data_IF_573769729386
#
_entry.id   IF_573769729386
#
_cell.length_a   1.000
_cell.length_b   1.000
_cell.length_c   1.000
_cell.angle_alpha   90.00
_cell.angle_beta   90.00
_cell.angle_gamma   90.00
#
_symmetry.space_group_name_H-M   'P 1'
#
loop_
_entity.id
_entity.type
_entity.pdbx_description
1 polymer ?
#
# COMPACT_ATOMS: atom_id res chain seq x y z
N UNK A 1 -41.63 -54.99 2.70
CA UNK A 1 -41.80 -53.47 3.66
C UNK A 1 -41.04 -52.53 3.24
N UNK A 2 -41.10 -51.77 2.23
CA UNK A 2 -41.93 -50.74 1.44
C UNK A 2 -41.55 -49.36 1.95
N UNK A 3 -41.00 -49.10 1.32
CA UNK A 3 -41.63 -47.80 0.45
C UNK A 3 -41.48 -46.29 1.08
N UNK A 4 -41.09 -45.24 0.26
CA UNK A 4 -41.07 -44.55 -1.26
C UNK A 4 -39.86 -43.93 -1.28
N UNK A 5 -39.09 -43.57 -2.88
CA UNK A 5 -39.43 -43.13 -3.93
C UNK A 5 -40.27 -41.93 -3.92
N UNK A 6 -39.88 -41.26 -4.31
CA UNK A 6 -40.75 -39.69 -5.42
C UNK A 6 -40.94 -38.61 -4.75
N UNK A 7 -40.50 -37.84 -5.87
CA UNK A 7 -40.62 -36.10 -6.10
C UNK A 7 -40.18 -35.49 -5.27
N UNK A 8 -40.52 -34.17 -5.48
CA UNK A 8 -40.87 -32.92 -6.90
C UNK A 8 -39.36 -32.40 -7.28
N UNK A 9 -39.16 -32.00 -8.61
CA UNK A 9 -38.55 -31.34 -9.89
C UNK A 9 -39.91 -30.05 -9.85
N UNK A 10 -39.45 -28.67 -10.09
CA UNK A 10 -40.20 -27.50 -10.27
C UNK A 10 -38.95 -26.66 -9.71
N UNK A 11 -38.55 -26.12 -10.74
CA UNK A 11 -38.65 -25.16 -12.30
C UNK A 11 -39.18 -24.02 -11.46
N UNK A 12 -38.68 -22.76 -11.77
CA UNK A 12 -38.34 -21.29 -12.36
C UNK A 12 -37.34 -20.63 -12.13
N UNK A 13 -37.21 -20.47 -13.57
CA UNK A 13 -37.59 -19.65 -14.74
C UNK A 13 -37.59 -18.41 -14.22
N UNK A 14 -36.34 -17.74 -14.63
CA UNK A 14 -36.51 -16.37 -14.85
C UNK A 14 -35.68 -15.89 -15.77
N UNK A 15 -36.01 -16.43 -17.11
CA UNK A 15 -35.87 -15.70 -18.48
C UNK A 15 -36.29 -14.52 -18.38
N UNK A 16 -35.96 -13.15 -18.15
CA UNK A 16 -35.79 -11.99 -17.57
C UNK A 16 -35.22 -11.10 -17.94
N UNK A 17 -34.35 -10.70 -19.23
CA UNK A 17 -34.46 -9.93 -20.17
C UNK A 17 -34.12 -8.42 -19.54
N UNK A 18 -33.15 -8.24 -19.40
CA UNK A 18 -32.39 -6.88 -19.17
C UNK A 18 -31.88 -6.28 -20.75
N UNK A 19 -33.21 -5.49 -21.15
CA UNK A 19 -33.26 -5.09 -22.23
C UNK A 19 -31.86 -4.22 -22.66
N UNK A 20 -31.21 -4.21 -23.85
CA UNK A 20 -29.87 -3.71 -24.14
C UNK A 20 -30.67 -2.14 -24.41
N UNK A 21 -30.79 -1.08 -24.09
CA UNK A 21 -31.01 0.31 -25.11
C UNK A 21 -30.01 0.89 -25.18
N UNK A 22 -29.73 0.77 -26.60
CA UNK A 22 -28.95 1.11 -27.22
C UNK A 22 -29.72 2.56 -27.96
N UNK A 23 -29.80 3.87 -26.86
CA UNK A 23 -29.86 4.90 -27.80
C UNK A 23 -29.12 5.79 -28.85
N UNK A 24 -28.91 5.27 -29.85
CA UNK A 24 -28.05 5.95 -31.00
C UNK A 24 -28.78 7.36 -31.61
N UNK A 25 -28.54 8.08 -30.73
CA UNK A 25 -29.84 9.73 -30.86
C UNK A 25 -28.19 10.58 -31.61
N UNK A 26 -28.10 10.43 -33.04
CA UNK A 26 -27.53 11.43 -33.74
C UNK A 26 -28.87 12.47 -33.81
N UNK A 27 -28.44 13.66 -33.10
CA UNK A 27 -29.21 14.71 -33.76
C UNK A 27 -27.80 16.16 -33.71
N UNK A 28 -27.70 16.20 -35.10
CA UNK A 28 -27.15 17.30 -35.48
C UNK A 28 -27.57 17.98 -35.46
N UNK A 29 -27.53 19.45 -34.21
CA UNK A 29 -28.23 20.31 -34.38
C UNK A 29 -27.11 21.45 -34.55
N UNK A 30 -27.27 21.75 -35.66
CA UNK A 30 -26.10 23.06 -36.40
C UNK A 30 -26.59 24.42 -35.76
N UNK A 31 -26.04 24.43 -34.60
CA UNK A 31 -26.22 25.96 -33.79
C UNK A 31 -25.34 27.14 -34.25
N UNK A 32 -25.45 27.94 -35.16
CA UNK A 32 -24.18 28.75 -35.06
C UNK A 32 -24.26 29.62 -33.57
N UNK A 33 -23.45 29.42 -32.77
CA UNK A 33 -22.87 30.18 -31.50
C UNK A 33 -22.24 31.41 -31.97
N UNK A 34 -22.64 32.95 -32.27
CA UNK A 34 -21.90 34.04 -32.10
C UNK A 34 -20.90 34.54 -31.36
N UNK A 35 -19.84 34.53 -32.22
CA UNK A 35 -18.44 35.00 -31.23
C UNK A 35 -18.83 36.26 -30.85
N UNK A 36 -18.72 36.13 -29.45
CA UNK A 36 -18.44 37.66 -28.39
C UNK A 36 -17.18 37.62 -28.03
N UNK A 37 -16.08 38.35 -28.51
CA UNK A 37 -14.84 38.69 -27.72
C UNK A 37 -15.09 39.39 -26.58
N UNK A 38 -14.03 38.65 -25.72
CA UNK A 38 -13.90 39.14 -24.46
C UNK A 38 -12.59 38.55 -24.51
N UNK A 39 -11.77 39.69 -23.32
CA UNK A 39 -10.15 39.51 -23.74
C UNK A 39 -8.95 38.51 -23.28
N UNK A 40 -8.11 38.90 -24.18
CA UNK A 40 -6.97 37.45 -23.60
C UNK A 40 -6.07 38.01 -22.59
N UNK A 41 -6.45 37.25 -21.52
CA UNK A 41 -5.68 37.10 -20.57
C UNK A 41 -4.32 36.16 -20.69
N UNK A 42 -3.39 36.74 -20.77
CA UNK A 42 -2.04 35.81 -20.97
C UNK A 42 -1.91 34.76 -20.27
N UNK A 43 -2.22 33.43 -20.65
CA UNK A 43 -1.87 32.39 -19.78
C UNK A 43 -0.09 32.16 -20.32
N UNK A 44 0.44 32.77 -18.89
CA UNK A 44 2.28 32.39 -18.93
C UNK A 44 1.59 30.57 -18.64
N UNK A 45 2.81 30.16 -19.50
CA UNK A 45 2.23 28.99 -19.27
C UNK A 45 3.32 28.50 -18.09
N UNK A 46 2.37 28.30 -16.55
CA UNK A 46 3.33 27.31 -15.88
C UNK A 46 3.01 26.04 -16.41
N UNK A 47 3.72 25.87 -16.95
CA UNK A 47 4.61 24.62 -17.12
C UNK A 47 4.87 23.83 -15.58
N UNK A 48 3.61 23.19 -15.10
CA UNK A 48 3.73 22.82 -13.81
C UNK A 48 4.49 21.10 -14.37
N UNK A 49 6.34 21.04 -13.58
CA UNK A 49 7.21 20.07 -14.51
C UNK A 49 6.57 19.17 -13.02
N UNK A 50 5.86 17.91 -13.28
CA UNK A 50 5.90 17.12 -12.75
C UNK A 50 6.65 16.32 -12.25
N UNK A 51 7.66 16.76 -11.27
CA UNK A 51 8.18 16.12 -10.37
C UNK A 51 7.83 14.82 -10.00
N UNK A 52 8.27 13.79 -10.39
CA UNK A 52 7.74 12.18 -10.50
C UNK A 52 8.70 11.72 -8.79
N UNK A 53 9.86 12.49 -8.47
CA UNK A 53 10.70 11.98 -7.33
C UNK A 53 11.76 13.26 -6.85
N UNK A 54 12.08 12.77 -5.31
CA UNK A 54 13.05 13.94 -4.60
C UNK A 54 14.35 13.37 -5.35
N UNK A 55 15.52 14.57 -5.93
CA UNK A 55 16.77 14.86 -6.12
C UNK A 55 17.36 13.98 -5.10
N UNK A 56 18.41 13.34 -5.90
CA UNK A 56 19.11 12.20 -4.38
C UNK A 56 18.31 11.20 -4.04
N UNK A 57 16.91 10.68 -4.39
CA UNK A 57 16.28 9.46 -4.02
C UNK A 57 16.70 8.51 -5.09
N UNK A 58 16.66 7.34 -4.85
CA UNK A 58 16.59 6.22 -5.52
C UNK A 58 15.77 5.54 -6.08
N UNK A 59 15.69 5.03 -7.24
CA UNK A 59 13.94 4.43 -7.66
C UNK A 59 13.85 3.17 -6.73
N UNK A 60 13.26 3.30 -6.30
CA UNK A 60 12.35 1.98 -5.83
C UNK A 60 11.77 0.58 -7.11
N UNK A 61 11.78 0.95 -7.97
CA UNK A 61 11.82 0.01 -8.90
C UNK A 61 12.63 -0.67 -9.91
N UNK A 62 13.72 0.51 -9.49
CA UNK A 62 14.73 0.35 -10.44
C UNK A 62 16.29 0.72 -9.44
N UNK A 63 17.10 -0.15 -8.64
CA UNK A 63 18.23 -0.01 -8.32
C UNK A 63 19.11 0.48 -8.95
N UNK A 64 19.01 0.78 -10.12
CA UNK A 64 20.09 1.17 -11.30
C UNK A 64 19.60 2.71 -11.65
N UNK A 65 19.24 3.35 -11.29
CA UNK A 65 17.97 4.79 -11.39
C UNK A 65 17.98 5.49 -10.17
N UNK A 66 18.60 6.89 -10.06
CA UNK A 66 18.51 7.88 -8.81
C UNK A 66 17.56 9.40 -9.37
N UNK A 67 16.97 9.74 -8.83
CA UNK A 67 16.34 11.04 -8.96
C UNK A 67 17.38 11.86 -9.25
N UNK A 68 17.29 12.93 -10.40
CA UNK A 68 18.05 14.14 -10.94
C UNK A 68 16.99 15.07 -11.52
N UNK A 69 17.21 16.07 -10.44
CA UNK A 69 15.98 17.18 -11.26
C UNK A 69 14.43 16.97 -11.41
N UNK A 70 13.95 16.09 -10.21
CA UNK A 70 12.87 15.56 -10.50
C UNK A 70 12.35 14.33 -11.52
N UNK A 71 13.35 13.88 -11.98
CA UNK A 71 13.50 12.66 -13.15
C UNK A 71 14.34 11.51 -12.54
N UNK A 72 13.37 10.43 -13.05
CA UNK A 72 14.60 9.13 -13.15
C UNK A 72 15.63 9.14 -14.09
N UNK A 73 17.09 8.81 -13.23
CA UNK A 73 18.14 9.10 -14.42
C UNK A 73 18.82 7.68 -14.23
N UNK A 74 19.43 7.55 -14.60
CA UNK A 74 20.13 5.98 -14.89
C UNK A 74 21.34 6.29 -14.57
N UNK A 75 22.09 5.37 -13.24
CA UNK A 75 23.31 5.07 -12.84
C UNK A 75 24.24 5.25 -13.81
N UNK A 76 25.36 5.64 -13.89
CA UNK A 76 26.58 5.37 -14.90
C UNK A 76 27.14 3.98 -14.36
N UNK A 77 27.47 3.24 -15.53
CA UNK A 77 28.54 2.04 -15.56
C UNK A 77 28.32 1.04 -14.80
N UNK A 78 27.21 0.06 -14.61
CA UNK A 78 27.12 -1.06 -13.60
C UNK A 78 26.79 -0.44 -12.02
N UNK A 79 26.97 0.63 -12.13
CA UNK A 79 26.75 1.04 -10.45
C UNK A 79 24.89 0.83 -10.26
N UNK A 80 24.97 0.84 -9.04
CA UNK A 80 23.60 0.58 -8.67
C UNK A 80 23.57 2.14 -7.53
N UNK A 81 22.07 2.60 -7.47
CA UNK A 81 21.52 3.69 -6.74
C UNK A 81 21.64 3.22 -5.15
N UNK A 82 22.82 3.35 -4.32
CA UNK A 82 22.61 3.08 -2.46
C UNK A 82 22.73 4.25 -1.66
N UNK A 83 21.43 4.65 -1.33
CA UNK A 83 21.60 5.87 -0.24
C UNK A 83 21.85 7.15 -0.66
N UNK A 84 21.27 7.21 -2.46
CA UNK A 84 21.39 8.74 -2.59
C UNK A 84 21.94 8.71 -3.68
N UNK A 85 23.24 7.65 -4.24
CA UNK A 85 24.56 7.98 -4.59
C UNK A 85 24.31 6.64 -5.66
N UNK A 86 24.95 6.33 -6.78
CA UNK A 86 25.57 5.74 -7.69
C UNK A 86 26.70 4.98 -7.16
N UNK A 87 26.63 3.79 -6.55
CA UNK A 87 27.80 3.37 -6.50
C UNK A 87 27.92 1.95 -6.92
N UNK A 88 29.24 1.36 -7.07
CA UNK A 88 30.06 -0.16 -7.54
C UNK A 88 29.36 -0.78 -6.73
N UNK A 89 28.48 -2.41 -6.96
CA UNK A 89 28.16 -3.26 -5.77
C UNK A 89 29.76 -3.70 -6.11
N UNK A 90 30.34 -3.98 -4.40
CA UNK A 90 31.38 -4.66 -4.38
C UNK A 90 31.05 -6.03 -4.18
N UNK A 91 31.37 -6.73 -5.54
CA UNK A 91 31.15 -8.22 -5.62
C UNK A 91 31.82 -8.75 -4.49
N UNK A 92 31.30 -9.46 -3.81
CA UNK A 92 32.46 -10.26 -2.96
C UNK A 92 33.39 -10.70 -3.48
N UNK A 93 34.79 -10.26 -3.00
CA UNK A 93 36.04 -10.65 -3.70
C UNK A 93 36.92 -10.63 -1.76
N UNK A 94 36.89 -11.78 -2.05
CA UNK A 94 37.96 -12.40 -1.04
C UNK A 94 39.35 -10.98 -1.04
N UNK A 95 39.58 -10.54 0.13
CA UNK A 95 40.86 -9.69 0.63
C UNK A 95 40.99 -9.62 2.28
N UNK A 96 41.32 -10.73 2.49
CA UNK A 96 42.27 -10.84 4.19
C UNK A 96 42.19 -8.69 5.19
N UNK A 97 42.02 -8.75 5.95
CA UNK A 97 42.28 -7.40 6.47
C UNK A 97 43.71 -7.90 7.29
N UNK A 98 44.48 -7.29 6.09
CA UNK A 98 46.30 -6.84 7.49
C UNK A 98 46.01 -5.82 7.95
N UNK A 99 46.44 -6.30 9.21
CA UNK A 99 46.65 -5.75 10.50
C UNK A 99 47.38 -4.14 10.50
N UNK A 100 46.80 -3.22 11.30
CA UNK A 100 46.94 -3.56 13.27
C UNK A 100 45.83 -2.24 13.69
N UNK A 101 45.00 -2.54 15.22
CA UNK A 101 45.96 -2.64 15.78
C UNK A 101 44.76 -2.85 17.20
N UNK A 102 45.46 -3.58 18.09
CA UNK A 102 45.00 -3.09 19.92
C UNK A 102 44.10 -3.49 20.09
N UNK A 103 43.73 -4.64 20.91
CA UNK A 103 42.57 -4.60 21.80
C UNK A 103 42.11 -5.81 22.48
N UNK A 104 43.09 -6.50 23.28
CA UNK A 104 42.55 -7.69 23.66
C UNK A 104 41.83 -8.62 24.54
N UNK A 105 41.64 -9.73 24.44
CA UNK A 105 41.01 -11.15 25.55
C UNK A 105 38.88 -11.68 25.53
N UNK A 106 38.86 -12.43 25.08
CA UNK A 106 37.57 -12.62 25.24
C UNK A 106 37.60 -14.21 25.10
N UNK A 107 38.25 -14.98 25.19
CA UNK A 107 37.68 -16.32 24.89
C UNK A 107 36.65 -16.84 25.77
N UNK A 108 35.43 -17.80 24.48
CA UNK A 108 34.69 -18.64 24.49
C UNK A 108 34.18 -18.98 23.86
N UNK A 109 33.94 -20.67 23.41
CA UNK A 109 33.88 -21.83 23.03
C UNK A 109 32.28 -21.82 22.76
N UNK A 110 31.62 -22.17 21.61
CA UNK A 110 30.27 -22.55 21.29
C UNK A 110 30.26 -23.23 20.30
N UNK A 111 29.96 -24.55 20.78
CA UNK A 111 28.75 -25.82 20.34
C UNK A 111 28.60 -25.28 19.02
N UNK A 112 28.95 -26.22 17.74
CA UNK A 112 27.89 -26.15 16.53
C UNK A 112 27.02 -26.63 16.93
N UNK A 113 25.55 -26.38 17.18
CA UNK A 113 24.60 -27.46 16.88
C UNK A 113 23.47 -26.90 15.75
N UNK A 114 24.06 -27.19 15.10
CA UNK A 114 22.91 -27.18 13.20
C UNK A 114 21.25 -27.74 14.09
N UNK A 115 20.55 -26.76 14.64
CA UNK A 115 18.76 -27.07 14.45
C UNK A 115 18.36 -25.72 13.70
N UNK A 116 17.33 -25.88 13.13
CA UNK A 116 16.64 -24.91 11.73
C UNK A 116 15.50 -24.70 12.75
N UNK A 117 15.98 -23.62 13.28
CA UNK A 117 14.88 -22.98 13.12
C UNK A 117 13.57 -21.95 12.39
N UNK A 118 12.14 -22.21 13.21
CA UNK A 118 11.51 -21.34 12.18
C UNK A 118 11.40 -20.39 12.49
N UNK A 119 12.23 -19.19 11.66
CA UNK A 119 12.41 -17.90 11.70
C UNK A 119 11.26 -17.37 11.74
N UNK A 120 10.80 -17.16 13.19
CA UNK A 120 9.41 -16.47 13.96
C UNK A 120 9.95 -14.72 13.51
N UNK A 121 9.30 -14.02 12.61
CA UNK A 121 9.00 -12.70 12.42
C UNK A 121 9.03 -12.35 13.83
N UNK A 122 9.46 -11.70 14.28
CA UNK A 122 9.57 -10.91 15.54
C UNK A 122 8.64 -9.54 15.28
N UNK A 123 7.13 -9.85 15.86
CA UNK A 123 6.38 -8.30 15.17
C UNK A 123 6.61 -7.33 16.61
N UNK A 124 6.78 -6.11 15.72
CA UNK A 124 6.84 -5.16 16.88
C UNK A 124 5.73 -4.31 17.65
N UNK A 125 5.56 -4.12 18.39
CA UNK A 125 3.77 -3.42 18.84
C UNK A 125 3.97 -1.79 18.62
N UNK A 126 3.36 -1.02 18.32
CA UNK A 126 3.47 0.36 18.56
C UNK A 126 2.23 0.70 18.85
N UNK A 127 1.99 1.60 19.71
CA UNK A 127 0.76 2.30 20.22
C UNK A 127 0.98 3.76 19.67
N UNK A 128 -0.20 4.34 19.56
CA UNK A 128 -0.49 5.99 18.67
C UNK A 128 -1.28 6.56 19.38
N UNK A 129 -1.72 6.30 20.83
CA UNK A 129 -2.95 6.99 21.57
C UNK A 129 -4.42 7.13 20.97
N UNK A 130 -4.65 7.98 21.17
CA UNK A 130 -6.26 8.67 20.64
C UNK A 130 -5.92 8.90 19.30
N UNK A 131 -7.02 8.60 18.65
CA UNK A 131 -7.24 9.51 17.27
C UNK A 131 -8.31 10.38 17.18
N UNK A 132 -8.40 11.24 17.11
CA UNK A 132 -10.03 12.28 17.12
C UNK A 132 -9.76 12.62 15.42
N UNK A 133 -10.71 12.13 14.83
CA UNK A 133 -11.15 12.32 13.10
C UNK A 133 -10.14 11.76 12.48
N UNK A 134 -9.13 12.03 11.79
CA UNK A 134 -8.39 11.29 10.71
C UNK A 134 -6.68 11.45 10.87
N UNK A 135 -6.61 10.50 10.85
CA UNK A 135 -4.70 9.99 10.97
C UNK A 135 -4.09 9.16 9.79
N UNK A 136 -3.28 9.93 9.37
CA UNK A 136 -2.62 8.93 8.13
C UNK A 136 -1.14 8.42 9.24
N UNK A 137 -1.18 7.18 8.79
CA UNK A 137 0.02 6.16 9.58
C UNK A 137 0.70 5.63 8.48
N UNK A 138 2.11 5.37 8.98
CA UNK A 138 3.35 4.85 7.95
C UNK A 138 3.55 3.59 8.61
N UNK A 139 3.04 2.14 7.70
CA UNK A 139 3.03 0.87 9.02
C UNK A 139 3.63 -0.10 8.01
N UNK A 140 4.63 -1.28 8.98
CA UNK A 140 5.13 -1.93 8.29
C UNK A 140 4.87 -3.90 8.92
N UNK A 141 5.24 -4.52 9.57
CA UNK A 141 5.07 -5.43 10.12
C UNK A 141 4.49 -5.47 11.56
N UNK A 142 3.81 -4.42 11.84
CA UNK A 142 3.99 -4.20 13.18
C UNK A 142 2.53 -4.44 13.56
N UNK A 143 1.96 -4.35 14.95
CA UNK A 143 0.86 -4.72 15.34
C UNK A 143 0.84 -3.11 15.89
N UNK A 144 -0.70 -2.26 15.39
CA UNK A 144 -0.45 -1.04 15.75
C UNK A 144 -1.88 -1.02 16.75
N UNK A 145 -1.96 -0.36 17.88
CA UNK A 145 -2.77 -0.25 19.36
C UNK A 145 -2.89 1.14 19.06
N UNK A 146 -4.52 1.60 18.92
CA UNK A 146 -5.03 2.81 19.29
C UNK A 146 -6.66 3.15 19.67
N UNK A 147 -6.36 4.12 20.22
CA UNK A 147 -8.06 4.30 20.91
C UNK A 147 -8.81 5.24 20.19
N UNK A 148 -10.30 5.24 19.61
CA UNK A 148 -11.16 5.95 19.07
C UNK A 148 -12.31 5.70 19.86
N UNK A 149 -12.93 7.07 20.68
CA UNK A 149 -14.40 6.95 21.00
C UNK A 149 -14.16 6.00 22.11
N UNK A 150 -13.11 6.07 22.97
CA UNK A 150 -13.01 5.58 24.44
C UNK A 150 -12.94 3.66 23.98
N UNK A 151 -12.76 3.14 22.70
CA UNK A 151 -12.77 1.98 22.40
C UNK A 151 -11.20 1.88 21.83
N UNK A 152 -10.72 0.29 22.10
CA UNK A 152 -9.06 0.25 21.87
C UNK A 152 -9.50 -0.98 20.93
N UNK A 153 -8.60 -0.66 19.61
CA UNK A 153 -8.54 -1.59 18.37
C UNK A 153 -7.16 -1.92 18.36
N UNK A 154 -6.97 -3.27 17.82
CA UNK A 154 -5.59 -3.44 17.48
C UNK A 154 -5.57 -3.51 15.36
N UNK A 155 -4.90 -2.95 15.29
CA UNK A 155 -4.59 -3.20 13.71
C UNK A 155 -3.33 -3.89 13.73
N UNK A 156 -3.30 -5.01 12.64
CA UNK A 156 -2.32 -5.64 11.67
C UNK A 156 -2.53 -5.44 10.43
N UNK A 157 -1.05 -5.66 10.16
CA UNK A 157 -0.57 -6.00 8.60
C UNK A 157 -0.42 -7.30 8.45
N UNK A 158 -1.06 -8.41 7.73
CA UNK A 158 -0.85 -9.70 7.45
C UNK A 158 0.51 -9.79 6.21
N UNK A 159 -0.55 -9.32 4.71
CA UNK A 159 0.34 -9.47 3.68
C UNK A 159 0.33 -7.89 3.08
N UNK A 160 1.35 -7.18 2.17
CA UNK A 160 1.22 -5.84 1.47
C UNK A 160 1.71 -6.75 0.08
N UNK A 161 0.65 -6.42 -1.12
CA UNK A 161 0.68 -6.63 -2.16
C UNK A 161 1.26 -5.30 -2.94
N UNK A 162 1.27 -5.06 -4.16
CA UNK A 162 1.69 -3.82 -5.25
C UNK A 162 0.81 -3.06 -5.39
N UNK A 163 -0.55 -3.11 -4.69
CA UNK A 163 -1.69 -2.28 -5.08
C UNK A 163 -2.75 -2.44 -3.88
N UNK A 164 -2.38 -3.44 -3.03
CA UNK A 164 -3.34 -3.87 -2.28
C UNK A 164 -2.21 -4.25 -0.61
N UNK A 165 -3.17 -4.44 -0.13
CA UNK A 165 -2.62 -4.87 1.83
C UNK A 165 -3.59 -5.64 2.05
N UNK A 166 -3.61 -6.98 2.91
CA UNK A 166 -4.59 -7.33 3.81
C UNK A 166 -4.11 -6.81 5.16
N UNK A 167 -4.94 -6.66 5.81
CA UNK A 167 -5.22 -5.89 7.41
C UNK A 167 -5.98 -6.77 8.45
N UNK A 168 -5.90 -6.49 9.32
CA UNK A 168 -6.61 -7.57 10.48
C UNK A 168 -6.91 -5.91 11.27
N UNK A 169 -8.30 -6.10 11.57
CA UNK A 169 -8.54 -5.29 12.58
C UNK A 169 -9.27 -5.78 13.25
N UNK A 170 -8.92 -5.73 15.11
CA UNK A 170 -9.65 -6.45 15.95
C UNK A 170 -9.49 -8.32 15.58
N UNK A 171 -8.85 -8.91 14.66
CA UNK A 171 -9.12 -9.94 14.21
C UNK A 171 -10.22 -10.40 13.23
N UNK A 172 -10.36 -9.27 12.83
CA UNK A 172 -11.83 -9.40 11.60
C UNK A 172 -10.85 -8.79 10.53
N UNK A 173 -10.33 -9.64 9.10
CA UNK A 173 -9.47 -9.57 8.22
C UNK A 173 -10.01 -8.85 6.60
N UNK A 174 -9.68 -7.88 6.39
CA UNK A 174 -9.99 -7.31 5.30
C UNK A 174 -9.16 -6.83 4.21
N UNK A 175 -8.93 -7.08 3.08
CA UNK A 175 -8.34 -6.61 1.78
C UNK A 175 -8.76 -5.24 1.25
N UNK A 176 -7.64 -4.68 1.10
CA UNK A 176 -7.94 -2.65 0.67
C UNK A 176 -6.94 -3.19 -0.33
N UNK A 177 -7.70 -2.24 -1.79
CA UNK A 177 -6.95 -1.57 -2.47
C UNK A 177 -6.24 -0.28 -2.66
N UNK A 178 -5.49 0.40 -3.25
CA UNK A 178 -4.85 1.95 -3.10
C UNK A 178 -5.79 2.36 -3.42
N UNK A 179 -6.72 3.39 -2.77
CA UNK A 179 -7.48 4.30 -2.68
C UNK A 179 -8.76 3.65 -2.64
N UNK A 180 -9.03 2.71 -2.28
CA UNK A 180 -10.22 1.90 -1.78
C UNK A 180 -10.08 2.14 -0.21
N UNK A 181 -11.68 2.44 0.21
CA UNK A 181 -11.81 2.78 2.23
C UNK A 181 -12.87 1.56 2.19
N UNK A 182 -12.53 1.40 3.56
CA UNK A 182 -13.27 0.13 3.91
C UNK A 182 -13.74 0.68 5.56
N UNK A 183 -15.07 0.72 5.94
CA UNK A 183 -15.93 1.01 6.90
C UNK A 183 -15.40 -0.73 7.88
N UNK A 184 -15.16 -0.58 9.25
CA UNK A 184 -15.51 -1.54 10.14
C UNK A 184 -15.98 -1.73 11.47
N UNK A 185 -16.98 -2.43 11.73
CA UNK A 185 -17.80 -2.57 12.87
C UNK A 185 -16.47 -3.48 13.53
N UNK A 186 -16.32 -2.41 14.83
CA UNK A 186 -15.69 -3.03 15.63
C UNK A 186 -16.20 -3.29 17.19
N UNK A 187 -17.59 -3.22 17.41
CA UNK A 187 -18.26 -3.42 18.47
C UNK A 187 -19.65 -4.75 17.87
N UNK A 188 -19.71 -5.36 17.08
CA UNK A 188 -21.11 -5.53 16.64
C UNK A 188 -22.21 -5.31 16.41
N UNK A 189 -22.33 -3.81 16.62
CA UNK A 189 -23.71 -3.10 16.40
C UNK A 189 -24.44 -3.26 15.17
N UNK A 190 -23.22 -3.65 14.18
CA UNK A 190 -23.93 -3.63 12.54
C UNK A 190 -23.81 -1.62 12.35
N UNK A 191 -23.33 -1.23 12.96
CA UNK A 191 -22.66 0.54 12.39
C UNK A 191 -21.07 0.41 12.48
N UNK A 192 -20.51 0.78 11.03
CA UNK A 192 -18.94 1.20 11.07
C UNK A 192 -18.64 2.13 12.24
N UNK A 193 -17.72 1.91 12.63
CA UNK A 193 -17.13 3.10 14.01
C UNK A 193 -16.02 3.37 13.45
N UNK A 194 -15.06 3.16 12.31
CA UNK A 194 -13.92 3.07 12.06
C UNK A 194 -14.14 2.97 10.55
N UNK A 195 -13.24 3.82 9.57
CA UNK A 195 -13.11 3.95 8.00
C UNK A 195 -11.51 4.02 7.81
N UNK A 196 -11.01 3.14 7.32
CA UNK A 196 -9.38 3.12 6.87
C UNK A 196 -9.73 3.01 5.33
N UNK A 197 -8.65 3.71 4.71
CA UNK A 197 -8.73 4.46 3.12
C UNK A 197 -6.76 3.81 3.27
N UNK A 198 -6.48 2.93 2.35
CA UNK A 198 -5.58 2.60 1.76
C UNK A 198 -4.50 3.91 1.12
N UNK A 199 -4.33 4.87 1.60
CA UNK A 199 -3.28 5.54 0.73
C UNK A 199 -2.64 5.35 -0.36
N UNK A 200 -1.07 4.33 0.12
CA UNK A 200 -0.21 4.04 -0.89
C UNK A 200 0.18 2.27 -0.25
N UNK A 201 1.07 1.98 -1.05
CA UNK A 201 1.89 0.96 -0.41
C UNK A 201 3.67 0.90 -1.17
N UNK A 202 4.83 0.84 -0.22
CA UNK A 202 6.01 0.79 -0.77
C UNK A 202 6.41 -0.35 -0.36
N UNK A 203 6.29 -1.30 -1.29
CA UNK A 203 6.87 -2.73 -0.90
C UNK A 203 9.02 -2.89 -0.93
N UNK A 204 9.22 -1.70 -1.13
CA UNK A 204 10.55 -1.44 -1.05
C UNK A 204 11.37 -1.63 0.56
N UNK A 205 10.14 -0.84 1.15
CA UNK A 205 10.44 -0.64 2.91
C UNK A 205 9.52 -1.67 3.52
N UNK A 206 8.67 -2.28 2.48
CA UNK A 206 7.43 -2.92 3.19
C UNK A 206 6.64 -2.31 4.28
N UNK A 207 6.09 -1.62 3.46
CA UNK A 207 5.37 -0.33 4.68
C UNK A 207 4.32 0.12 3.40
N UNK A 208 3.14 0.47 4.17
CA UNK A 208 2.14 1.20 3.19
C UNK A 208 1.36 2.28 4.61
N UNK A 209 0.75 3.48 3.52
CA UNK A 209 0.47 4.25 4.24
C UNK A 209 -1.23 4.27 4.42
N UNK A 210 -1.98 3.98 5.40
CA UNK A 210 -3.15 4.03 5.67
C UNK A 210 -3.60 5.65 6.04
N UNK A 211 -4.89 5.72 6.38
CA UNK A 211 -5.59 7.01 6.68
C UNK A 211 -6.81 6.05 7.36
N UNK A 212 -6.60 6.86 9.00
CA UNK A 212 -7.94 6.03 9.75
C UNK A 212 -8.90 7.35 9.98
N UNK A 213 -9.96 6.92 9.84
CA UNK A 213 -10.92 7.98 10.05
C UNK A 213 -12.30 7.31 10.93
N UNK A 214 -12.74 8.13 12.02
CA UNK A 214 -13.85 8.15 12.59
C UNK A 214 -15.14 7.86 11.53
N UNK A 215 -15.99 6.53 11.70
CA UNK A 215 -16.75 6.81 11.09
C UNK A 215 -18.09 7.95 11.59
N UNK A 216 -19.16 8.71 10.83
CA UNK A 216 -19.82 9.51 11.14
C UNK A 216 -21.17 8.60 11.40
N UNK A 217 -21.55 8.55 12.66
CA UNK A 217 -23.01 7.62 13.06
C UNK A 217 -24.04 8.50 12.42
#
# INVERSE_FOLDING_TARGET
MNDKTLLIAAVSLLVGGFLLIVIAGQAQIAGKVVQEDAPEEDSSDNVNEVYVCSSGTCNPESAREICIDGKWSACPSEQVCVRGSCTVPKSGGSSTPFVSSSGSSGSSVVTTTTSSTPTSKSMTTSSIGEIEGSKTLEVGEEIIKFNMNGESYTLQINNIETTSASLGLNGIDAILNVGEEKGFDGNGDNTNEIKIKLKSVNLVKNKISLIVTEASA
#
